data_IF_928142828433
#
_entry.id   IF_928142828433
#
_cell.length_a   1.000
_cell.length_b   1.000
_cell.length_c   1.000
_cell.angle_alpha   90.00
_cell.angle_beta   90.00
_cell.angle_gamma   90.00
#
_symmetry.space_group_name_H-M   'P 1'
#
loop_
_entity.id
_entity.type
_entity.pdbx_description
1 polymer ?
#
# COMPACT_ATOMS: atom_id res chain seq x y z
N UNK A 1 -12.22 -1.23 3.36
CA UNK A 1 -12.23 -2.00 1.95
C UNK A 1 -12.64 -1.24 0.73
N UNK A 2 -12.75 -1.28 -0.56
CA UNK A 2 -13.44 -0.61 -1.53
C UNK A 2 -13.88 0.63 -1.30
N UNK A 3 -12.73 1.56 -0.72
CA UNK A 3 -12.56 2.91 -0.97
C UNK A 3 -11.10 3.60 -1.25
N UNK A 4 -10.92 4.57 -2.39
CA UNK A 4 -9.97 4.94 -2.62
C UNK A 4 -9.88 6.17 -1.76
N UNK A 5 -8.43 6.11 -1.60
CA UNK A 5 -8.11 7.28 -0.57
C UNK A 5 -8.64 8.96 -0.60
N UNK A 6 -7.94 8.89 -1.78
CA UNK A 6 -8.40 10.62 -2.77
C UNK A 6 -8.69 10.46 -3.89
N UNK A 7 -8.92 11.88 -4.71
CA UNK A 7 -9.63 12.08 -6.08
C UNK A 7 -8.51 11.24 -6.85
N UNK A 8 -9.04 10.80 -8.27
CA UNK A 8 -7.91 9.83 -9.00
C UNK A 8 -8.31 9.75 -10.03
N UNK A 9 -7.69 9.40 -11.46
CA UNK A 9 -8.67 8.91 -12.56
C UNK A 9 -9.59 7.96 -12.35
N UNK A 10 -10.76 7.92 -12.47
CA UNK A 10 -11.72 6.80 -12.46
C UNK A 10 -12.82 7.01 -10.80
N UNK A 11 -12.17 8.24 -10.59
CA UNK A 11 -12.50 8.03 -8.59
C UNK A 11 -12.60 9.94 -8.32
N UNK A 12 -13.47 10.44 -9.43
CA UNK A 12 -13.18 11.59 -8.53
C UNK A 12 -14.14 12.23 -7.48
N UNK A 13 -15.49 11.26 -6.84
CA UNK A 13 -15.48 11.63 -5.97
C UNK A 13 -16.01 10.14 -5.12
N UNK A 14 -16.68 10.44 -3.77
CA UNK A 14 -16.98 9.19 -2.72
C UNK A 14 -15.72 8.55 -1.92
N UNK A 15 -14.48 9.28 -2.41
CA UNK A 15 -13.43 9.19 -1.60
C UNK A 15 -12.93 9.48 0.05
N UNK A 16 -12.38 8.74 0.26
CA UNK A 16 -11.59 9.07 1.92
C UNK A 16 -11.86 10.93 1.76
N UNK A 17 -10.68 11.14 1.45
CA UNK A 17 -10.89 12.75 1.29
C UNK A 17 -12.49 13.36 1.29
N UNK A 18 -12.85 13.19 0.73
CA UNK A 18 -14.32 14.04 0.54
C UNK A 18 -15.14 13.50 2.00
N UNK A 19 -15.05 12.11 2.69
CA UNK A 19 -16.10 11.80 3.84
C UNK A 19 -14.77 12.77 5.16
N UNK A 20 -13.79 13.09 5.04
CA UNK A 20 -12.41 13.24 5.94
C UNK A 20 -12.98 14.96 5.89
N UNK A 21 -13.44 15.39 4.85
CA UNK A 21 -13.64 16.90 4.65
C UNK A 21 -15.33 16.94 5.20
N UNK A 22 -15.56 16.25 4.59
CA UNK A 22 -17.34 16.80 5.38
C UNK A 22 -17.73 16.47 6.95
N UNK A 23 -16.84 15.60 7.19
CA UNK A 23 -16.48 15.31 8.95
C UNK A 23 -15.77 16.03 9.67
N UNK A 24 -14.58 16.93 9.06
CA UNK A 24 -13.99 17.54 9.70
C UNK A 24 -13.94 19.47 9.50
N UNK A 25 -14.55 19.40 8.30
CA UNK A 25 -14.82 20.88 7.66
C UNK A 25 -13.41 21.52 8.04
N UNK A 26 -13.61 22.85 8.38
CA UNK A 26 -12.51 24.04 8.07
C UNK A 26 -11.14 23.23 9.24
N UNK A 27 -11.21 22.25 9.58
CA UNK A 27 -10.23 21.66 10.55
C UNK A 27 -9.25 20.34 9.96
N UNK A 28 -8.90 20.79 8.46
CA UNK A 28 -8.33 20.21 7.85
C UNK A 28 -6.54 20.63 7.61
N UNK A 29 -5.50 20.51 7.40
CA UNK A 29 -4.29 20.93 6.95
C UNK A 29 -4.54 20.71 5.81
N UNK A 30 -4.27 21.99 5.39
CA UNK A 30 -4.19 22.64 3.72
C UNK A 30 -2.89 22.05 2.89
N UNK A 31 -1.84 21.67 3.86
CA UNK A 31 -0.72 22.16 2.70
C UNK A 31 -0.61 21.02 1.94
N UNK A 32 -1.33 20.01 1.60
CA UNK A 32 -1.34 18.85 0.38
C UNK A 32 -2.23 19.88 -0.40
N UNK A 33 -3.21 21.11 -0.53
CA UNK A 33 -4.32 21.51 -0.99
C UNK A 33 -5.63 20.76 -1.40
N UNK A 34 -6.60 21.41 -1.78
CA UNK A 34 -8.11 20.73 -2.09
C UNK A 34 -7.61 19.40 -2.33
N UNK A 35 -6.71 18.83 -3.29
CA UNK A 35 -7.33 17.72 -3.32
C UNK A 35 -6.96 16.31 -2.34
N UNK A 36 -6.18 16.81 -1.37
CA UNK A 36 -5.71 15.98 -0.62
C UNK A 36 -5.10 16.58 0.75
N UNK A 37 -6.63 17.20 1.13
CA UNK A 37 -6.15 18.04 3.00
C UNK A 37 -5.94 17.01 3.75
N UNK A 38 -5.28 16.61 4.61
CA UNK A 38 -5.08 16.33 5.83
C UNK A 38 -4.25 15.28 5.62
N UNK A 39 -3.99 14.33 4.27
CA UNK A 39 -3.57 13.29 4.27
C UNK A 39 -2.16 13.32 3.63
N UNK A 40 -0.85 12.51 4.65
CA UNK A 40 0.37 12.28 4.72
C UNK A 40 0.61 10.73 4.12
N UNK A 41 -0.65 9.73 4.14
CA UNK A 41 -0.03 8.40 3.33
C UNK A 41 -1.20 7.65 2.82
N UNK A 42 -1.13 6.73 2.23
CA UNK A 42 -2.31 6.36 1.54
C UNK A 42 -2.00 4.55 1.61
N UNK A 43 -2.92 3.86 1.55
CA UNK A 43 -3.13 2.38 1.73
C UNK A 43 -4.54 2.32 0.35
N UNK A 44 -4.36 1.08 -0.39
CA UNK A 44 -5.07 0.51 -1.51
C UNK A 44 -6.21 0.33 -1.06
N UNK A 45 -6.82 0.66 -2.67
CA UNK A 45 -8.55 0.95 -2.03
C UNK A 45 -9.22 -1.01 -1.27
N UNK A 46 -8.63 -1.63 -2.02
CA UNK A 46 -8.91 -3.03 -1.40
C UNK A 46 -8.37 -4.03 0.07
N UNK A 47 -7.15 -2.66 0.64
CA UNK A 47 -6.77 -3.14 1.87
C UNK A 47 -7.55 -2.39 3.16
N UNK A 48 -7.82 -3.25 3.67
CA UNK A 48 -8.27 -2.76 4.90
C UNK A 48 -7.14 -1.73 6.43
N UNK A 49 -7.35 -1.06 7.55
CA UNK A 49 -6.37 -1.19 8.36
C UNK A 49 -6.50 0.44 8.52
N UNK A 50 -5.70 1.26 9.66
CA UNK A 50 -5.39 2.70 10.02
C UNK A 50 -5.00 3.90 8.80
N UNK A 51 -5.37 4.60 9.03
CA UNK A 51 -4.90 6.04 7.88
C UNK A 51 -4.84 6.93 9.20
N UNK A 52 -3.52 7.56 9.27
CA UNK A 52 -3.78 8.82 9.36
C UNK A 52 -4.07 10.25 8.80
N UNK A 53 -5.03 10.83 9.45
CA UNK A 53 -5.36 12.11 8.77
C UNK A 53 -4.61 13.23 9.75
N UNK A 54 -4.45 14.44 9.14
CA UNK A 54 -3.49 15.65 9.89
C UNK A 54 -4.90 16.79 9.86
N UNK A 55 -5.03 17.32 10.72
CA UNK A 55 -6.72 18.10 11.61
C UNK A 55 -5.62 19.61 11.42
N UNK A 56 -4.64 19.66 11.41
CA UNK A 56 -3.42 21.19 11.32
C UNK A 56 -2.37 20.81 10.71
N UNK A 57 -1.75 22.07 10.11
CA UNK A 57 -0.56 22.06 9.02
C UNK A 57 0.36 21.72 10.11
N UNK A 58 0.97 21.83 10.95
CA UNK A 58 1.95 21.38 12.45
C UNK A 58 1.75 19.56 12.70
N UNK A 59 1.13 19.30 12.49
CA UNK A 59 0.95 17.82 12.72
C UNK A 59 1.03 17.02 11.13
N UNK A 60 0.66 17.71 10.29
CA UNK A 60 1.13 17.14 9.11
C UNK A 60 2.92 17.75 8.71
N UNK A 61 3.24 18.49 9.33
CA UNK A 61 4.53 18.52 8.73
C UNK A 61 5.24 17.45 9.93
N UNK A 62 4.91 17.54 10.83
CA UNK A 62 5.40 16.50 11.97
C UNK A 62 5.40 14.65 11.69
N UNK A 63 4.21 14.71 10.98
CA UNK A 63 4.19 13.30 10.77
C UNK A 63 4.30 12.80 8.81
N UNK A 64 4.59 14.16 8.53
CA UNK A 64 5.18 13.68 6.96
C UNK A 64 6.43 13.26 7.17
N UNK A 65 7.16 13.94 8.07
CA UNK A 65 8.57 14.15 8.46
C UNK A 65 8.98 12.82 8.48
N UNK A 66 8.37 12.24 9.81
CA UNK A 66 8.40 10.90 10.55
C UNK A 66 8.47 9.79 9.27
N UNK A 67 7.14 10.16 8.52
CA UNK A 67 6.88 8.83 7.10
C UNK A 67 8.50 8.82 6.45
N UNK A 68 8.34 10.38 5.80
CA UNK A 68 9.87 10.43 5.16
C UNK A 68 11.23 9.62 5.64
N UNK A 69 11.69 9.87 7.19
CA UNK A 69 12.56 9.40 7.89
C UNK A 69 12.30 7.72 7.98
N UNK A 70 11.16 6.98 7.76
CA UNK A 70 10.96 5.62 8.42
C UNK A 70 10.88 5.48 9.61
N UNK A 71 10.43 6.32 10.37
CA UNK A 71 10.55 6.11 12.04
C UNK A 71 9.15 5.91 11.93
N UNK A 72 8.09 5.53 11.21
CA UNK A 72 6.48 5.17 11.54
C UNK A 72 6.53 3.48 10.91
N UNK A 73 6.31 2.84 12.10
CA UNK A 73 6.11 1.22 12.13
C UNK A 73 4.85 1.06 11.19
N UNK A 74 5.15 0.84 10.00
CA UNK A 74 4.35 0.18 8.97
C UNK A 74 4.35 -1.22 8.81
N UNK A 75 3.46 -1.68 9.55
CA UNK A 75 3.01 -2.90 10.01
C UNK A 75 1.54 -3.53 8.86
N UNK A 76 1.77 -4.42 7.72
CA UNK A 76 0.92 -5.01 7.03
C UNK A 76 0.34 -6.51 7.42
N UNK A 77 -0.55 -7.27 7.18
CA UNK A 77 -0.86 -8.66 7.48
C UNK A 77 -1.63 -8.91 6.25
N UNK A 78 -1.22 -10.30 5.43
CA UNK A 78 -2.04 -10.55 4.73
C UNK A 78 -1.83 -12.21 4.35
N UNK A 79 -2.44 -12.64 3.41
CA UNK A 79 -2.67 -14.07 3.09
C UNK A 79 -1.89 -14.27 2.04
N UNK A 80 -0.38 -15.27 1.28
CA UNK A 80 -0.51 -15.38 0.37
C UNK A 80 -0.84 -16.93 -0.12
N UNK A 81 -0.92 -17.01 -2.04
CA UNK A 81 -0.50 -17.94 -2.57
C UNK A 81 0.55 -19.30 -2.31
N UNK A 82 0.28 -20.21 -2.07
CA UNK A 82 1.61 -21.36 -2.01
C UNK A 82 2.36 -20.97 -0.34
N UNK A 83 3.41 -22.14 -0.08
CA UNK A 83 4.07 -21.95 0.88
C UNK A 83 5.62 -21.52 0.97
N UNK A 84 5.63 -20.35 1.39
CA UNK A 84 6.79 -19.68 1.67
C UNK A 84 7.93 -20.36 2.45
N UNK A 85 8.90 -21.14 1.95
CA UNK A 85 9.77 -21.80 2.62
C UNK A 85 10.61 -20.98 3.77
N UNK A 86 11.36 -19.92 3.52
CA UNK A 86 12.31 -19.23 4.94
C UNK A 86 10.53 -18.63 5.72
N UNK A 87 11.34 -18.48 6.93
CA UNK A 87 10.69 -17.98 8.06
C UNK A 87 10.49 -16.51 7.88
N UNK A 88 11.46 -15.67 7.34
CA UNK A 88 11.87 -14.33 7.04
C UNK A 88 12.57 -14.03 5.95
N UNK A 89 12.42 -13.06 5.47
CA UNK A 89 13.39 -12.27 4.44
C UNK A 89 12.63 -10.80 3.52
N UNK A 90 13.81 -10.43 3.00
CA UNK A 90 14.02 -8.89 2.68
C UNK A 90 13.72 -8.95 1.06
N UNK A 91 12.45 -8.50 0.25
CA UNK A 91 12.66 -8.54 -1.06
C UNK A 91 13.06 -6.80 -1.51
N UNK A 92 14.23 -6.91 -2.25
CA UNK A 92 14.80 -5.21 -2.19
C UNK A 92 14.88 -5.29 -3.96
N UNK A 93 13.52 -4.33 -4.24
CA UNK A 93 13.77 -4.47 -6.04
C UNK A 93 12.81 -3.37 -6.62
N UNK A 94 13.18 -2.60 -7.44
CA UNK A 94 12.63 -1.12 -7.22
C UNK A 94 11.22 -1.35 -8.35
N UNK A 95 10.61 -0.65 -8.30
CA UNK A 95 8.96 -0.47 -8.51
C UNK A 95 8.94 0.56 -9.22
N UNK A 96 8.34 0.47 -10.64
CA UNK A 96 8.10 1.24 -11.79
C UNK A 96 6.71 1.07 -12.41
N UNK A 97 5.58 1.81 -13.74
CA UNK A 97 4.77 1.29 -13.79
C UNK A 97 5.23 0.29 -14.69
N UNK A 98 4.18 -0.57 -15.09
CA UNK A 98 4.73 -1.85 -16.09
C UNK A 98 4.60 -1.28 -17.17
N UNK A 99 5.68 -2.22 -18.22
CA UNK A 99 5.77 -1.18 -19.43
C UNK A 99 4.56 -1.99 -20.23
N UNK A 100 3.46 -2.73 -19.97
CA UNK A 100 2.75 -2.42 -21.00
C UNK A 100 0.89 -2.38 -20.87
N UNK A 101 1.20 -2.82 -19.42
CA UNK A 101 -0.50 -2.49 -18.46
C UNK A 101 -0.26 -1.24 -17.72
N UNK A 102 -0.86 0.01 -18.31
CA UNK A 102 -1.19 1.25 -17.35
C UNK A 102 -1.62 0.89 -15.93
N UNK A 103 -2.36 0.51 -15.51
CA UNK A 103 -3.01 -0.24 -14.37
C UNK A 103 -2.19 -1.04 -13.37
N UNK A 104 -1.30 -2.34 -13.94
CA UNK A 104 0.04 -2.44 -13.22
C UNK A 104 1.21 -1.72 -12.73
N UNK A 105 1.64 -2.11 -11.42
CA UNK A 105 2.74 -1.78 -11.18
C UNK A 105 4.19 -3.22 -11.32
N UNK A 106 5.39 -2.78 -12.16
CA UNK A 106 6.12 -3.88 -11.75
C UNK A 106 7.67 -4.03 -11.06
N UNK A 107 8.20 -4.78 -10.92
CA UNK A 107 9.63 -4.70 -11.02
C UNK A 107 10.21 -3.74 -12.27
N UNK A 108 10.98 -3.11 -12.06
CA UNK A 108 11.56 -2.38 -13.48
C UNK A 108 13.02 -1.97 -12.53
N UNK A 109 13.94 -2.26 -13.06
CA UNK A 109 14.87 -1.93 -13.12
C UNK A 109 15.56 -0.70 -13.52
N UNK A 110 15.24 -0.54 -14.37
CA UNK A 110 15.34 0.45 -15.31
C UNK A 110 15.00 2.19 -15.10
N UNK A 111 13.83 1.76 -14.62
CA UNK A 111 12.68 3.46 -14.24
C UNK A 111 12.23 3.31 -13.04
N UNK A 112 12.49 2.20 -12.18
CA UNK A 112 11.94 1.63 -11.00
C UNK A 112 11.84 2.42 -9.91
N UNK A 113 11.44 2.77 -8.69
CA UNK A 113 11.84 3.83 -7.80
C UNK A 113 12.37 2.74 -6.53
N UNK A 114 13.43 2.97 -5.70
CA UNK A 114 13.88 2.17 -4.86
C UNK A 114 12.50 1.47 -3.98
N UNK A 115 12.64 0.19 -3.46
CA UNK A 115 11.40 -0.46 -2.66
C UNK A 115 11.85 -1.31 -2.08
N UNK A 116 11.69 -1.57 -0.34
CA UNK A 116 12.07 -2.60 0.56
C UNK A 116 10.90 -3.18 0.99
N UNK A 117 10.67 -4.56 1.17
CA UNK A 117 9.88 -4.90 1.59
C UNK A 117 10.29 -6.37 2.63
N UNK A 118 10.49 -6.00 4.07
CA UNK A 118 10.63 -7.31 5.13
C UNK A 118 9.32 -8.42 4.88
N UNK A 119 9.55 -9.61 5.11
CA UNK A 119 8.46 -10.10 5.44
C UNK A 119 8.45 -11.24 6.69
N UNK A 120 7.72 -11.79 6.91
CA UNK A 120 7.96 -12.48 8.45
C UNK A 120 6.55 -13.71 8.28
N UNK A 121 6.90 -14.87 8.23
CA UNK A 121 6.00 -15.79 7.83
C UNK A 121 5.74 -15.96 9.22
N UNK A 122 3.99 -16.03 9.57
CA UNK A 122 3.39 -16.08 10.56
C UNK A 122 3.09 -17.66 10.86
N UNK A 123 2.08 -18.33 9.79
CA UNK A 123 1.46 -19.37 9.80
C UNK A 123 1.59 -20.46 8.53
N UNK A 124 1.73 -21.36 7.92
CA UNK A 124 1.88 -21.59 6.84
C UNK A 124 0.22 -22.94 6.77
N UNK A 125 -0.31 -22.84 5.75
CA UNK A 125 -1.58 -23.71 5.56
C UNK A 125 -0.52 -24.43 4.27
N UNK A 126 -2.05 -25.84 3.96
CA UNK A 126 -1.60 -26.74 2.74
C UNK A 126 -1.24 -25.94 1.65
N UNK A 127 -2.04 -24.75 1.21
CA UNK A 127 -1.73 -24.15 0.09
C UNK A 127 -1.67 -22.33 0.10
N UNK A 128 -1.05 -21.67 1.35
CA UNK A 128 -1.24 -20.93 1.53
C UNK A 128 -0.46 -20.57 2.80
N UNK A 129 0.16 -18.81 3.01
CA UNK A 129 0.74 -18.52 3.81
C UNK A 129 0.41 -17.52 4.59
N UNK A 130 0.38 -17.16 5.48
CA UNK A 130 -0.03 -15.86 7.02
C UNK A 130 1.12 -15.19 6.86
N UNK A 131 1.17 -14.00 6.78
CA UNK A 131 2.32 -13.58 6.89
C UNK A 131 2.18 -11.50 7.21
N UNK A 132 3.36 -11.52 8.16
CA UNK A 132 3.44 -10.21 8.34
C UNK A 132 4.65 -9.13 7.32
N UNK A 133 4.42 -8.14 7.06
CA UNK A 133 5.05 -7.24 5.98
C UNK A 133 5.26 -5.74 6.89
N UNK A 134 6.87 -5.80 7.04
CA UNK A 134 6.95 -4.46 7.35
C UNK A 134 8.04 -3.52 5.95
N UNK A 135 7.02 -2.47 5.95
CA UNK A 135 7.58 -1.51 4.73
C UNK A 135 8.76 -0.39 4.98
N UNK A 136 9.57 -0.25 4.53
CA UNK A 136 10.42 0.93 4.49
C UNK A 136 10.49 1.71 3.57
N UNK A 137 9.82 1.27 2.28
CA UNK A 137 9.33 2.18 1.47
C UNK A 137 7.82 1.84 1.04
N UNK A 138 6.91 2.83 -0.13
CA UNK A 138 5.95 2.79 0.22
C UNK A 138 5.30 3.23 -0.79
N UNK A 139 5.79 2.68 -2.23
CA UNK A 139 5.24 2.55 -3.63
C UNK A 139 3.95 2.05 -3.69
N UNK A 140 3.51 2.32 -4.97
CA UNK A 140 1.88 1.79 -5.19
C UNK A 140 1.79 0.20 -5.10
N UNK A 141 0.62 -0.73 -4.73
CA UNK A 141 0.57 -1.65 -4.44
C UNK A 141 2.14 -2.38 -4.31
N UNK A 142 2.94 -2.27 -3.08
CA UNK A 142 4.22 -2.60 -2.84
C UNK A 142 4.53 -3.80 -2.43
N UNK A 143 3.55 -4.55 -1.77
CA UNK A 143 3.43 -5.65 -0.81
C UNK A 143 3.59 -6.64 -2.13
N UNK A 144 2.17 -6.49 -2.84
CA UNK A 144 1.32 -7.12 -3.79
C UNK A 144 2.37 -7.24 -5.22
N UNK A 145 2.86 -6.50 -5.47
CA UNK A 145 3.92 -6.39 -6.60
C UNK A 145 5.36 -7.76 -6.13
N UNK A 146 5.82 -6.88 -4.86
CA UNK A 146 6.61 -7.83 -4.19
C UNK A 146 6.66 -9.12 -4.42
N UNK A 147 5.26 -9.66 -3.39
CA UNK A 147 5.46 -10.96 -3.47
C UNK A 147 4.66 -11.32 -4.57
N UNK A 148 4.22 -11.29 -5.64
CA UNK A 148 4.07 -11.83 -6.72
C UNK A 148 5.42 -12.20 -7.64
N UNK A 149 6.17 -11.23 -7.61
CA UNK A 149 7.59 -11.09 -7.88
C UNK A 149 8.08 -12.37 -7.61
N UNK A 150 8.06 -13.42 -6.50
CA UNK A 150 8.71 -13.98 -5.77
C UNK A 150 7.84 -15.70 -5.52
N UNK A 151 6.71 -15.40 -6.65
CA UNK A 151 5.70 -16.64 -6.95
C UNK A 151 4.69 -16.28 -5.82
N UNK A 152 3.91 -16.08 -5.07
CA UNK A 152 3.69 -15.57 -3.67
C UNK A 152 2.83 -14.46 -4.01
N UNK A 153 1.52 -14.42 -4.51
CA UNK A 153 0.70 -13.02 -4.95
C UNK A 153 -0.27 -12.93 -3.94
N UNK A 154 -0.71 -12.18 -3.19
CA UNK A 154 -1.44 -11.89 -1.85
C UNK A 154 -3.02 -12.53 -2.65
N UNK A 155 -3.57 -13.31 -1.72
CA UNK A 155 -4.73 -14.57 -1.98
C UNK A 155 -5.73 -12.90 -2.36
N UNK A 156 -6.71 -13.60 -3.12
CA UNK A 156 -7.68 -12.54 -3.72
C UNK A 156 -7.37 -11.37 -4.34
N UNK A 157 -6.12 -11.18 -4.50
CA UNK A 157 -5.31 -10.04 -5.60
C UNK A 157 -5.69 -10.29 -7.26
N UNK A 158 -6.69 -9.82 -7.97
CA UNK A 158 -7.62 -9.82 -9.38
C UNK A 158 -6.54 -9.51 -9.87
N UNK A 159 -5.10 -8.81 -9.45
CA UNK A 159 -4.16 -8.13 -10.68
C UNK A 159 -3.15 -8.76 -10.84
N UNK A 160 -2.82 -9.13 -9.45
CA UNK A 160 -1.38 -9.46 -9.23
C UNK A 160 -1.24 -10.86 -9.43
N UNK A 161 -2.36 -12.02 -8.95
CA UNK A 161 -2.33 -13.56 -8.82
C UNK A 161 -2.58 -14.14 -9.94
N UNK A 162 -2.85 -13.91 -11.29
CA UNK A 162 -2.94 -14.53 -12.72
C UNK A 162 -4.16 -14.85 -12.86
N UNK A 163 -5.49 -14.32 -12.04
CA UNK A 163 -7.16 -15.20 -11.94
C UNK A 163 -6.70 -16.46 -11.49
N UNK A 164 -5.69 -16.69 -10.35
CA UNK A 164 -6.21 -17.64 -9.42
C UNK A 164 -7.47 -17.21 -8.38
N UNK A 165 -8.84 -17.45 -8.54
CA UNK A 165 -9.50 -16.89 -7.50
C UNK A 165 -9.94 -18.65 -6.24
N UNK A 166 -9.59 -17.73 -5.43
CA UNK A 166 -9.70 -18.90 -4.25
C UNK A 166 -10.74 -19.75 -4.20
N UNK A 167 -11.82 -19.60 -4.56
CA UNK A 167 -13.36 -19.85 -4.50
C UNK A 167 -13.62 -20.62 -6.01
#
# INVERSE_FOLDING_TARGET
KGMVVHPSAGHYSGTLVNAIMFHCKDSLSGINGEIRPGIVHRIDMDTTGSLIVCKNDESHVKIAEQIKEHSVNRRYRGIVYGVVKDDEGTINAPIGRHPTNRKKMAINEKNGKPAITHYKVLERFSNYTYMEFKLETGRTHQIRVHMASIGHPLLGDTVYSSGKSPF
#
